data_IF_528580045957
#
_entry.id   IF_528580045957
#
_cell.length_a   1.000
_cell.length_b   1.000
_cell.length_c   1.000
_cell.angle_alpha   90.00
_cell.angle_beta   90.00
_cell.angle_gamma   90.00
#
_symmetry.space_group_name_H-M   'P 1'
#
loop_
_entity.id
_entity.type
_entity.pdbx_description
1 polymer ?
#
# COMPACT_ATOMS: atom_id res chain seq x y z
N UNK A 1 -5.22 -15.14 5.27
CA UNK A 1 -5.38 -14.36 6.67
C UNK A 1 -6.83 -14.02 6.38
N UNK A 2 -7.65 -14.12 7.63
CA UNK A 2 -9.48 -13.53 7.77
C UNK A 2 -9.39 -12.28 7.48
N UNK A 3 -9.99 -11.78 6.27
CA UNK A 3 -10.17 -10.08 6.25
C UNK A 3 -11.41 -9.96 7.31
N UNK A 4 -12.15 -10.95 7.83
CA UNK A 4 -13.23 -10.34 8.67
C UNK A 4 -13.05 -10.05 10.01
N UNK A 5 -11.94 -10.40 9.99
CA UNK A 5 -10.59 -9.56 11.44
C UNK A 5 -10.61 -8.29 11.16
N UNK A 6 -10.40 -8.01 10.20
CA UNK A 6 -9.92 -6.14 10.03
C UNK A 6 -11.29 -5.49 9.32
N UNK A 7 -11.92 -4.90 10.26
CA UNK A 7 -12.23 -3.25 10.29
C UNK A 7 -11.60 -2.52 9.40
N UNK A 8 -12.70 -2.85 7.90
CA UNK A 8 -11.71 -1.76 6.91
C UNK A 8 -11.85 -0.14 7.31
N UNK A 9 -10.41 0.08 7.35
CA UNK A 9 -10.86 2.01 7.72
C UNK A 9 -11.25 3.04 6.83
N UNK A 10 -12.36 3.89 7.68
CA UNK A 10 -13.48 4.61 6.40
C UNK A 10 -14.51 4.31 6.15
N UNK A 11 -14.67 2.37 6.29
CA UNK A 11 -15.58 1.84 5.59
C UNK A 11 -14.85 0.83 4.06
N UNK A 12 -13.48 0.96 4.33
CA UNK A 12 -12.70 0.62 2.94
C UNK A 12 -12.75 1.94 1.53
N UNK A 13 -11.65 0.85 0.76
CA UNK A 13 -11.84 1.74 -0.57
C UNK A 13 -13.16 1.83 -0.83
N UNK A 14 -13.80 1.17 -1.47
CA UNK A 14 -15.32 1.70 -1.89
C UNK A 14 -15.73 2.69 -1.56
N UNK A 15 -15.65 3.16 0.14
CA UNK A 15 -15.64 4.40 0.33
C UNK A 15 -15.13 5.60 -0.31
N UNK A 16 -14.30 5.88 -1.04
CA UNK A 16 -13.46 6.62 -1.55
C UNK A 16 -13.75 7.63 -2.61
N UNK A 17 -14.09 9.08 -2.19
CA UNK A 17 -13.98 9.78 -3.08
C UNK A 17 -13.30 9.98 -4.40
N UNK A 18 -13.91 9.20 -5.38
CA UNK A 18 -13.34 8.91 -6.84
C UNK A 18 -13.71 10.02 -7.58
N UNK A 19 -13.14 11.05 -7.49
CA UNK A 19 -13.73 12.69 -8.41
C UNK A 19 -12.67 12.67 -9.55
N UNK A 20 -12.92 12.95 -10.57
CA UNK A 20 -11.85 12.98 -11.45
C UNK A 20 -10.82 14.14 -11.71
N UNK A 21 -9.84 14.58 -11.52
CA UNK A 21 -9.21 15.61 -11.04
C UNK A 21 -9.24 16.04 -9.87
N UNK A 22 -9.52 15.51 -9.44
CA UNK A 22 -9.47 15.82 -7.87
C UNK A 22 -7.62 15.33 -6.81
N UNK A 23 -7.64 14.25 -7.84
CA UNK A 23 -6.42 13.97 -7.05
C UNK A 23 -5.14 14.74 -7.05
N UNK A 24 -4.39 14.56 -6.03
CA UNK A 24 -2.86 15.46 -6.30
C UNK A 24 -2.07 15.20 -7.34
N UNK A 25 -2.05 15.98 -7.82
CA UNK A 25 -0.89 15.98 -9.40
C UNK A 25 0.74 15.72 -9.01
N UNK A 26 1.48 16.18 -8.99
CA UNK A 26 3.01 15.30 -9.15
C UNK A 26 3.76 16.96 -8.13
N UNK A 27 3.97 16.46 -6.65
CA UNK A 27 4.69 17.43 -6.18
C UNK A 27 6.12 18.25 -6.83
N UNK A 28 6.01 19.43 -6.22
CA UNK A 28 6.98 20.28 -7.26
C UNK A 28 8.67 19.83 -6.93
N UNK A 29 9.12 20.10 -7.66
CA UNK A 29 10.52 19.93 -8.08
C UNK A 29 11.71 19.97 -6.65
N UNK A 30 12.13 19.14 -6.02
CA UNK A 30 12.38 18.53 -4.82
C UNK A 30 11.89 18.31 -3.71
N UNK A 31 10.76 17.98 -3.54
CA UNK A 31 9.56 18.25 -2.86
C UNK A 31 9.29 16.56 -3.01
N UNK A 32 8.73 16.11 -2.29
CA UNK A 32 7.65 14.72 -1.95
C UNK A 32 5.96 14.37 -1.71
N UNK A 33 5.36 13.84 -2.09
CA UNK A 33 4.32 13.79 -1.69
C UNK A 33 3.99 12.50 -0.73
N UNK A 34 3.61 12.61 0.54
CA UNK A 34 3.60 11.50 1.29
C UNK A 34 2.44 11.33 1.42
N UNK A 35 1.63 10.20 0.93
CA UNK A 35 0.20 9.52 1.32
C UNK A 35 0.11 9.39 2.87
N UNK A 36 -1.34 9.52 3.32
CA UNK A 36 -1.44 10.04 4.53
C UNK A 36 -1.83 7.99 4.62
N UNK A 37 -1.01 8.42 6.32
CA UNK A 37 -1.46 6.69 7.09
C UNK A 37 -2.54 7.34 7.77
N UNK A 38 -4.00 6.68 7.17
CA UNK A 38 -4.72 6.98 8.24
C UNK A 38 -4.79 6.21 9.13
N UNK A 39 -4.30 6.12 10.66
CA UNK A 39 -4.45 5.87 11.93
C UNK A 39 -6.05 5.34 12.04
N UNK A 40 -5.95 3.84 12.57
CA UNK A 40 -7.05 3.06 13.11
C UNK A 40 -7.34 3.75 14.84
N UNK A 41 -6.03 3.92 15.31
CA UNK A 41 -7.02 4.94 16.42
C UNK A 41 -7.64 6.10 16.46
N UNK A 42 -7.47 6.85 14.95
CA UNK A 42 -8.29 7.96 14.97
C UNK A 42 -9.71 7.46 14.81
N UNK A 43 -10.23 6.31 14.40
CA UNK A 43 -11.33 6.06 13.80
C UNK A 43 -12.20 6.04 14.75
N UNK A 44 -13.02 7.00 15.68
CA UNK A 44 -13.89 6.76 16.56
C UNK A 44 -15.39 5.36 16.76
N UNK A 45 -14.80 5.17 15.54
CA UNK A 45 -15.95 3.32 15.32
C UNK A 45 -14.96 2.32 15.66
N UNK A 46 -13.60 2.35 16.10
CA UNK A 46 -12.72 1.51 16.38
C UNK A 46 -12.70 1.65 17.64
N UNK A 47 -12.22 0.19 18.22
CA UNK A 47 -12.18 0.20 19.84
C UNK A 47 -10.48 0.02 19.47
N UNK A 48 -10.06 0.94 20.63
CA UNK A 48 -8.39 0.85 20.34
C UNK A 48 -7.36 -0.60 21.05
N UNK A 49 -8.22 -0.95 22.15
CA UNK A 49 -7.75 -2.24 22.28
C UNK A 49 -7.73 -3.15 21.26
N UNK A 50 -8.88 -3.86 20.81
CA UNK A 50 -9.31 -4.31 19.56
C UNK A 50 -8.06 -4.18 18.54
N UNK A 51 -7.40 -3.02 18.30
CA UNK A 51 -6.47 -2.06 17.01
C UNK A 51 -5.03 -2.83 17.78
N UNK A 52 -4.84 -2.45 19.06
CA UNK A 52 -3.65 -3.21 19.63
C UNK A 52 -3.67 -4.17 19.80
N UNK A 53 -4.76 -5.28 20.04
CA UNK A 53 -4.06 -7.11 19.83
C UNK A 53 -4.36 -7.27 18.35
N UNK A 54 -4.72 -6.92 17.15
CA UNK A 54 -4.81 -6.96 15.99
C UNK A 54 -3.09 -6.79 15.40
N UNK A 55 -2.68 -5.77 15.73
CA UNK A 55 -1.27 -5.04 15.39
C UNK A 55 -0.20 -6.12 16.01
N UNK A 56 -0.76 -6.62 17.44
CA UNK A 56 0.45 -7.21 18.24
C UNK A 56 0.53 -8.70 17.38
N UNK A 57 -1.26 -9.36 17.34
CA UNK A 57 -1.18 -10.48 16.27
C UNK A 57 -0.59 -10.90 15.12
N UNK A 58 -0.53 -9.94 14.07
CA UNK A 58 -0.17 -9.62 12.52
C UNK A 58 1.66 -9.47 12.54
N UNK A 59 2.38 -8.59 13.93
CA UNK A 59 3.45 -8.61 14.23
C UNK A 59 4.05 -10.01 14.28
N UNK A 60 3.50 -10.55 15.06
CA UNK A 60 3.14 -12.07 15.45
C UNK A 60 4.03 -13.33 14.43
N UNK A 61 2.84 -12.95 13.27
CA UNK A 61 2.96 -13.30 11.83
C UNK A 61 4.24 -12.69 11.06
N UNK A 62 4.26 -11.55 10.97
CA UNK A 62 5.38 -10.88 10.69
C UNK A 62 6.51 -11.52 10.92
N UNK A 63 6.93 -11.37 12.60
CA UNK A 63 8.17 -12.28 13.00
C UNK A 63 8.40 -14.03 12.50
N UNK A 64 7.20 -14.87 12.04
CA UNK A 64 7.48 -15.90 11.75
C UNK A 64 7.95 -15.98 10.67
N UNK A 65 7.19 -14.98 9.27
CA UNK A 65 7.89 -14.93 8.24
C UNK A 65 9.07 -14.52 7.81
N UNK A 66 9.39 -13.91 8.94
CA UNK A 66 11.14 -13.35 9.26
C UNK A 66 12.04 -14.34 9.46
N UNK A 67 11.71 -15.04 10.13
CA UNK A 67 12.28 -16.40 10.51
C UNK A 67 12.44 -17.40 9.47
N UNK A 68 11.10 -17.75 8.80
CA UNK A 68 11.10 -18.53 7.44
C UNK A 68 12.17 -18.27 6.27
N UNK A 69 12.15 -16.87 6.16
CA UNK A 69 12.96 -16.50 4.98
C UNK A 69 14.05 -16.51 4.75
N UNK A 70 15.25 -16.46 5.90
CA UNK A 70 16.08 -17.04 6.19
C UNK A 70 16.21 -17.68 5.72
N UNK A 71 15.85 -19.26 5.31
CA UNK A 71 15.76 -20.72 4.76
C UNK A 71 15.85 -20.39 3.55
N UNK A 72 15.51 -19.18 2.39
CA UNK A 72 14.85 -19.38 1.30
C UNK A 72 15.95 -17.78 0.55
N UNK A 73 16.96 -18.03 -0.56
CA UNK A 73 17.65 -17.21 -1.13
C UNK A 73 16.76 -15.98 -1.85
N UNK A 74 15.05 -15.80 -1.96
CA UNK A 74 14.18 -15.31 -2.62
C UNK A 74 13.30 -15.53 -2.11
N UNK A 75 12.08 -14.70 -1.61
CA UNK A 75 11.10 -14.64 -0.86
C UNK A 75 9.40 -13.45 -1.66
N UNK A 76 8.62 -14.27 -1.49
CA UNK A 76 7.56 -13.13 -2.09
C UNK A 76 6.80 -13.06 -1.01
N UNK A 77 6.26 -12.17 -0.52
CA UNK A 77 5.47 -11.56 -0.03
C UNK A 77 3.74 -11.70 -0.18
N UNK A 78 2.90 -12.69 -0.12
CA UNK A 78 1.60 -12.58 -0.83
C UNK A 78 0.48 -12.31 0.39
N UNK A 79 -0.48 -11.73 0.09
CA UNK A 79 -1.50 -11.02 1.03
C UNK A 79 -2.72 -10.52 0.23
N UNK A 80 -3.88 -11.13 1.07
CA UNK A 80 -5.51 -10.15 0.44
C UNK A 80 -5.01 -8.87 0.25
N UNK A 81 -4.55 -7.55 0.91
CA UNK A 81 -4.39 -6.15 1.05
C UNK A 81 -3.62 -6.18 0.91
N UNK A 82 -3.09 -4.66 0.58
CA UNK A 82 -2.42 -4.13 -0.17
C UNK A 82 -1.15 -3.78 0.68
N UNK A 83 0.49 -3.98 0.85
CA UNK A 83 0.94 -2.95 1.81
C UNK A 83 1.75 -1.98 1.53
N UNK A 84 1.67 -1.66 0.19
CA UNK A 84 2.55 0.21 -0.02
C UNK A 84 1.66 0.42 -1.15
N UNK A 85 0.13 -0.03 -1.08
CA UNK A 85 -0.50 0.44 -2.83
C UNK A 85 -1.27 1.81 -1.90
N UNK A 86 -1.08 2.78 -3.06
CA UNK A 86 -1.42 3.77 -3.32
C UNK A 86 -2.90 3.95 -3.73
N UNK A 87 -4.19 5.20 -3.37
CA UNK A 87 -5.18 5.52 -4.07
C UNK A 87 -5.11 6.71 -3.37
N UNK A 88 -6.06 7.06 -4.85
CA UNK A 88 -6.87 8.63 -4.23
C UNK A 88 -7.55 8.82 -3.75
N UNK A 89 -8.17 9.56 -2.31
CA UNK A 89 -9.62 9.96 -1.96
C UNK A 89 -9.48 11.43 -1.92
N UNK A 90 -10.50 11.91 -2.60
CA UNK A 90 -10.43 13.28 -3.47
C UNK A 90 -9.32 14.42 -3.48
N UNK A 91 -8.55 14.76 -2.92
CA UNK A 91 -7.50 15.50 -2.67
C UNK A 91 -6.03 14.85 -1.85
N UNK A 92 -6.43 13.77 -1.57
CA UNK A 92 -5.69 13.36 -0.28
C UNK A 92 -4.81 11.82 -1.43
N UNK A 93 -4.09 11.48 -1.02
CA UNK A 93 -3.68 10.39 -1.23
C UNK A 93 -3.12 9.40 -0.09
N UNK A 94 -3.79 8.34 -0.06
CA UNK A 94 -3.97 6.90 1.43
C UNK A 94 -2.87 5.87 0.95
N UNK A 95 -2.21 5.66 1.86
CA UNK A 95 -1.97 4.21 1.43
C UNK A 95 -3.18 3.09 2.39
N UNK A 96 -3.28 1.78 2.09
CA UNK A 96 -4.33 0.63 1.89
C UNK A 96 -4.73 0.03 3.23
N UNK A 97 -3.55 -0.32 3.69
CA UNK A 97 -3.18 -0.84 4.88
C UNK A 97 -2.31 -0.77 6.43
N UNK A 98 -2.91 0.26 6.79
CA UNK A 98 -2.00 0.56 7.95
C UNK A 98 -1.85 -0.12 8.86
N UNK A 99 -2.81 -1.28 9.29
CA UNK A 99 -2.85 -2.03 10.85
C UNK A 99 -1.49 -3.14 10.10
N UNK A 100 -1.43 -3.64 8.84
CA UNK A 100 -0.18 -4.51 8.10
C UNK A 100 0.82 -3.78 8.23
N UNK A 101 1.09 -2.46 7.85
CA UNK A 101 2.03 -1.69 7.87
C UNK A 101 2.51 -1.41 9.52
N UNK A 102 2.12 -1.37 10.42
CA UNK A 102 2.22 -1.26 11.17
C UNK A 102 2.69 -2.41 12.22
N UNK A 103 2.10 -3.36 11.43
CA UNK A 103 2.83 -4.62 12.33
C UNK A 103 4.24 -5.53 11.91
N UNK A 104 4.66 -4.59 10.31
CA UNK A 104 5.72 -4.66 10.30
C UNK A 104 6.95 -5.01 11.56
N UNK A 105 7.75 -6.01 11.95
CA UNK A 105 9.59 -5.65 12.63
C UNK A 105 10.70 -4.98 11.88
N UNK A 106 11.60 -4.91 12.60
CA UNK A 106 12.95 -4.47 11.76
C UNK A 106 13.11 -5.01 10.81
N UNK A 107 13.16 -6.09 10.48
CA UNK A 107 13.62 -7.24 8.94
C UNK A 107 12.48 -7.86 8.22
N UNK A 108 11.16 -7.42 8.29
CA UNK A 108 10.29 -8.07 7.96
C UNK A 108 10.29 -8.21 6.29
N UNK A 109 10.87 -7.24 5.91
CA UNK A 109 11.03 -7.00 3.80
C UNK A 109 12.63 -6.81 3.82
N UNK A 110 13.15 -7.19 4.35
CA UNK A 110 14.95 -7.06 3.97
C UNK A 110 14.95 -8.27 3.07
N UNK A 111 14.17 -9.17 3.42
CA UNK A 111 14.82 -10.70 2.36
C UNK A 111 13.37 -10.80 1.51
N UNK A 112 12.00 -9.63 1.20
CA UNK A 112 11.31 -10.19 0.05
C UNK A 112 11.69 -9.07 -0.76
N UNK A 113 11.59 -9.93 -2.04
CA UNK A 113 11.90 -9.01 -3.29
C UNK A 113 10.24 -8.70 -3.87
N UNK A 114 9.61 -9.17 -4.09
CA UNK A 114 8.03 -8.10 -3.92
C UNK A 114 7.57 -8.43 -3.25
N UNK A 115 6.30 -7.73 -3.07
CA UNK A 115 4.55 -7.76 -2.11
C UNK A 115 3.89 -8.11 -3.23
N UNK A 116 3.22 -9.10 -3.36
CA UNK A 116 1.65 -9.35 -4.08
C UNK A 116 0.43 -9.43 -3.75
N UNK A 117 -0.71 -8.20 -4.09
CA UNK A 117 -1.95 -8.56 -3.17
C UNK A 117 -3.28 -8.42 -4.38
N UNK A 118 -4.50 -8.73 -3.58
CA UNK A 118 -5.38 -8.30 -4.15
C UNK A 118 -6.24 -7.40 -3.80
N UNK A 119 -7.28 -7.76 -3.88
CA UNK A 119 -7.99 -6.52 -2.88
C UNK A 119 -8.61 -5.45 -3.70
N UNK A 120 -7.83 -5.06 -4.21
CA UNK A 120 -8.27 -3.10 -5.02
C UNK A 120 -8.18 -3.98 -6.37
N UNK A 121 -9.62 -3.68 -7.08
CA UNK A 121 -9.88 -3.72 -8.31
C UNK A 121 -9.42 -3.48 -9.32
N UNK A 122 -8.08 -3.11 -9.02
CA UNK A 122 -7.32 -2.70 -10.63
C UNK A 122 -6.07 -3.22 -10.72
N UNK A 123 -4.83 -2.66 -11.13
CA UNK A 123 -3.83 -3.36 -11.60
C UNK A 123 -2.67 -1.94 -11.10
N UNK A 124 -1.87 -2.43 -10.28
CA UNK A 124 -0.87 -1.51 -9.82
C UNK A 124 0.21 -2.13 -9.79
N UNK A 125 1.43 -1.35 -9.80
CA UNK A 125 3.21 -1.89 -9.33
C UNK A 125 3.79 -0.90 -9.26
N UNK A 126 4.68 -1.10 -8.14
CA UNK A 126 5.32 0.11 -8.08
C UNK A 126 6.76 -0.72 -7.53
N UNK A 127 7.75 0.01 -8.09
CA UNK A 127 9.45 -0.24 -7.62
C UNK A 127 9.80 1.05 -6.70
N UNK A 128 10.70 0.51 -5.65
CA UNK A 128 11.10 1.76 -5.02
C UNK A 128 12.93 2.20 -5.52
N UNK A 129 13.10 3.05 -5.18
CA UNK A 129 14.92 4.25 -5.45
C UNK A 129 15.04 3.06 -3.83
N UNK A 130 16.63 2.34 -4.82
CA UNK A 130 17.61 1.51 -3.61
C UNK A 130 17.39 0.42 -3.20
N UNK A 131 15.92 0.08 -3.99
CA UNK A 131 15.40 -1.03 -2.97
C UNK A 131 15.01 -1.07 -1.75
N UNK A 132 14.91 0.40 -1.35
CA UNK A 132 14.17 0.48 0.33
C UNK A 132 13.10 -0.36 0.64
N UNK A 133 12.28 -0.29 -0.54
CA UNK A 133 10.72 -1.43 -0.33
C UNK A 133 11.10 -2.55 -1.00
N UNK A 134 10.67 -3.66 -0.68
CA UNK A 134 9.91 -4.50 -1.83
C UNK A 134 9.26 -3.70 -3.13
N UNK A 135 9.50 -4.45 -4.45
CA UNK A 135 8.37 -3.91 -5.40
C UNK A 135 7.14 -4.42 -5.22
N UNK A 136 6.08 -3.65 -5.26
CA UNK A 136 4.49 -4.20 -4.96
C UNK A 136 3.97 -4.54 -6.01
N UNK A 137 3.48 -5.39 -5.97
CA UNK A 137 2.03 -5.60 -7.61
C UNK A 137 0.97 -5.86 -6.80
N UNK A 138 -0.14 -5.32 -7.39
CA UNK A 138 -1.34 -5.32 -6.90
C UNK A 138 -1.89 -6.07 -8.02
N UNK A 139 -2.70 -7.46 -7.85
CA UNK A 139 -3.79 -7.88 -9.25
C UNK A 139 -5.00 -8.20 -8.99
N UNK A 140 -5.69 -7.36 -8.24
CA UNK A 140 -7.23 -7.30 -7.73
C UNK A 140 -7.84 -7.30 -9.01
N UNK A 141 -7.78 -7.28 -10.21
CA UNK A 141 -8.60 -6.86 -11.56
C UNK A 141 -9.19 -8.26 -12.10
N UNK A 142 -9.15 -9.65 -11.48
CA UNK A 142 -9.77 -11.01 -12.14
C UNK A 142 -11.04 -10.83 -12.21
N UNK A 143 -12.16 -10.36 -11.70
CA UNK A 143 -13.34 -10.59 -11.64
C UNK A 143 -14.47 -9.85 -10.60
N UNK A 144 -14.43 -8.39 -10.46
CA UNK A 144 -14.94 -7.69 -9.79
C UNK A 144 -15.25 -6.75 -10.25
N UNK A 145 -16.49 -5.70 -9.88
CA UNK A 145 -16.81 -4.37 -10.25
C UNK A 145 -15.45 -3.28 -9.81
N UNK A 146 -14.79 -3.28 -11.14
CA UNK A 146 -13.48 -2.20 -11.29
C UNK A 146 -13.62 -0.88 -10.51
N UNK A 147 -12.71 -0.93 -9.20
CA UNK A 147 -12.67 0.74 -8.69
C UNK A 147 -12.02 1.50 -9.19
N UNK A 148 -12.35 2.60 -9.62
CA UNK A 148 -11.81 3.68 -10.10
C UNK A 148 -10.45 4.41 -9.68
N UNK A 149 -9.28 4.24 -9.73
CA UNK A 149 -8.21 4.61 -9.09
C UNK A 149 -7.65 5.58 -9.93
N UNK A 150 -7.85 6.82 -9.69
CA UNK A 150 -7.99 8.56 -10.34
C UNK A 150 -6.08 8.82 -10.21
N UNK A 151 -5.21 8.24 -9.56
CA UNK A 151 -3.59 8.62 -9.44
C UNK A 151 -2.95 8.46 -10.40
N UNK A 152 -2.69 10.17 -10.63
CA UNK A 152 -1.61 10.31 -11.94
C UNK A 152 -0.44 9.69 -12.29
N UNK A 153 -0.09 9.41 -13.77
CA UNK A 153 1.54 8.45 -13.27
C UNK A 153 2.26 9.14 -13.07
N UNK A 154 2.08 10.38 -13.10
CA UNK A 154 3.63 11.47 -13.36
C UNK A 154 3.23 11.73 -12.10
N UNK A 155 2.54 11.38 -10.61
CA UNK A 155 2.73 11.54 -9.53
C UNK A 155 3.73 10.65 -8.55
N UNK A 156 3.28 9.52 -9.61
CA UNK A 156 3.85 8.17 -8.36
C UNK A 156 5.58 8.68 -8.01
N UNK A 157 6.22 8.83 -9.43
CA UNK A 157 7.76 8.79 -9.04
C UNK A 157 8.06 9.65 -8.16
N UNK A 158 7.02 11.27 -7.61
CA UNK A 158 7.30 11.83 -6.49
C UNK A 158 6.96 11.30 -4.96
N UNK A 159 6.04 10.01 -4.93
CA UNK A 159 5.80 9.75 -3.69
C UNK A 159 7.07 9.13 -3.04
N UNK A 160 6.68 9.09 -1.62
CA UNK A 160 7.46 8.96 -0.79
C UNK A 160 6.68 7.98 0.12
N UNK A 161 6.92 6.52 0.36
CA UNK A 161 6.02 6.06 1.26
C UNK A 161 6.81 5.57 2.99
N UNK A 162 6.12 5.94 3.88
CA UNK A 162 6.29 6.07 5.44
C UNK A 162 5.83 4.89 5.68
N UNK A 163 6.27 3.73 6.21
CA UNK A 163 5.17 2.93 6.93
C UNK A 163 6.17 2.17 8.00
N UNK A 164 5.22 1.45 8.58
CA UNK A 164 6.20 0.83 9.87
C UNK A 164 5.49 1.72 11.15
N UNK A 165 5.84 1.31 12.45
CA UNK A 165 5.62 1.87 12.84
C UNK A 165 6.58 3.48 13.36
N UNK A 166 6.25 3.98 13.73
CA UNK A 166 7.20 5.72 13.61
C UNK A 166 7.95 5.15 12.51
N UNK A 167 6.99 5.13 11.23
CA UNK A 167 7.84 5.61 10.20
C UNK A 167 9.21 4.94 9.66
N UNK A 168 9.53 3.69 10.36
CA UNK A 168 10.45 2.69 10.16
C UNK A 168 11.16 2.51 8.58
N UNK A 169 10.01 2.54 8.08
CA UNK A 169 10.15 2.04 6.79
C UNK A 169 10.05 3.38 5.64
N UNK A 170 11.31 4.31 5.10
CA UNK A 170 11.02 5.18 4.05
C UNK A 170 11.65 4.81 2.79
N UNK A 171 10.56 5.19 2.04
CA UNK A 171 10.79 4.73 0.47
C UNK A 171 10.13 5.62 -0.99
N UNK A 172 11.12 6.21 -1.78
CA UNK A 172 10.88 6.51 -2.72
C UNK A 172 10.40 5.78 -3.61
N UNK A 173 9.32 5.89 -4.32
CA UNK A 173 8.60 5.32 -5.27
C UNK A 173 9.48 5.87 -6.91
N UNK A 174 10.26 4.66 -7.35
CA UNK A 174 11.39 5.34 -8.11
C UNK A 174 10.75 4.72 -9.96
N UNK A 175 9.61 4.06 -9.78
CA UNK A 175 8.89 3.86 -10.99
C UNK A 175 7.11 3.39 -10.83
N UNK A 176 5.97 3.47 -11.20
CA UNK A 176 4.68 2.98 -11.45
C UNK A 176 3.77 2.89 -11.88
N UNK A 177 3.36 1.98 -12.25
CA UNK A 177 1.79 1.86 -13.11
C UNK A 177 0.59 1.63 -12.28
N UNK A 178 -0.59 2.08 -12.69
CA UNK A 178 -1.76 1.92 -12.37
C UNK A 178 -2.86 1.94 -13.09
N UNK A 179 -3.27 0.82 -13.65
CA UNK A 179 -3.95 0.70 -14.79
C UNK A 179 -5.74 -0.14 -14.50
N UNK A 180 -6.28 0.23 -15.00
CA UNK A 180 -7.89 -0.08 -15.47
C UNK A 180 -7.84 -0.35 -16.51
N UNK A 181 -9.08 -1.15 -16.65
CA UNK A 181 -9.15 -2.02 -17.96
C UNK A 181 -10.29 -0.81 -18.65
N UNK A 182 -9.03 -0.77 -19.85
CA UNK A 182 -10.40 0.43 -20.93
C UNK A 182 -9.15 1.89 -20.78
N UNK A 183 -8.52 1.72 -19.30
CA UNK A 183 -6.99 2.75 -20.13
C UNK A 183 -6.25 2.37 -20.74
N UNK A 184 -5.54 2.28 -21.85
CA UNK A 184 -4.25 2.18 -22.62
C UNK A 184 -3.20 3.08 -21.59
N UNK A 185 -2.24 2.78 -21.17
CA UNK A 185 -1.24 3.26 -20.52
C UNK A 185 -0.32 4.00 -21.74
N UNK A 186 -0.03 5.21 -21.33
CA UNK A 186 0.29 6.28 -22.06
C UNK A 186 2.02 5.78 -20.89
N UNK A 187 2.75 5.23 -21.29
CA UNK A 187 4.09 4.85 -20.21
C UNK A 187 4.58 5.96 -20.66
N UNK A 188 4.91 6.53 -19.54
CA UNK A 188 5.96 8.13 -19.57
C UNK A 188 7.46 7.42 -20.09
N UNK A 189 7.67 7.93 -21.29
CA UNK A 189 8.61 7.86 -22.25
C UNK A 189 9.85 8.81 -21.00
N UNK A 190 11.11 7.71 -20.43
CA UNK A 190 12.07 8.33 -20.06
C UNK A 190 12.91 8.50 -21.00
#
# INVERSE_FOLDING_TARGET
>A
MDDSLITPLNKGVDHFNYTEGACPGPAPEGEVLVPETQSRYEDEDQDDAEVTRQIGLYSGYMKTLEDWSQSHDTNFYASHRPLFAVACDGDHMNVLDWTMQQSLGPHTLDRVSAAIAGHMHWFEALSFENQGLPAQIVVGNAGTDLIKNYVNQETLPTIELRVGVDDAYTARVEAGITARRGQASTAAKS
#
